data_IF_422266931128
#
_entry.id   IF_422266931128
#
_cell.length_a   1.000
_cell.length_b   1.000
_cell.length_c   1.000
_cell.angle_alpha   90.00
_cell.angle_beta   90.00
_cell.angle_gamma   90.00
#
_symmetry.space_group_name_H-M   'P 1'
#
loop_
_entity.id
_entity.type
_entity.pdbx_description
1 polymer ?
#
# COMPACT_ATOMS: atom_id res chain seq x y z
N UNK A 1 -12.44 23.04 -12.31
CA UNK A 1 -11.21 22.59 -10.98
C UNK A 1 -10.34 22.13 -11.92
N UNK A 2 -9.72 21.03 -12.28
CA UNK A 2 -8.29 20.21 -12.64
C UNK A 2 -7.39 21.60 -13.19
N UNK A 3 -7.61 22.60 -14.12
CA UNK A 3 -6.72 23.20 -14.46
C UNK A 3 -6.04 24.49 -13.58
N UNK A 4 -7.06 25.01 -12.50
CA UNK A 4 -6.94 25.74 -11.21
C UNK A 4 -5.93 24.52 -10.58
N UNK A 5 -5.85 23.52 -10.25
CA UNK A 5 -4.99 22.84 -9.39
C UNK A 5 -3.37 22.77 -10.47
N UNK A 6 -3.27 22.57 -11.67
CA UNK A 6 -2.44 22.64 -12.40
C UNK A 6 -1.40 23.73 -12.35
N UNK A 7 -2.36 24.96 -12.15
CA UNK A 7 -1.79 26.11 -12.45
C UNK A 7 -1.19 26.87 -11.12
N UNK A 8 -1.47 25.94 -10.03
CA UNK A 8 -1.10 26.03 -8.55
C UNK A 8 0.21 25.11 -8.44
N UNK A 9 0.13 24.08 -8.87
CA UNK A 9 1.72 23.44 -9.18
C UNK A 9 2.70 23.83 -9.91
N UNK A 10 1.97 24.42 -10.90
CA UNK A 10 2.91 25.10 -12.00
C UNK A 10 3.52 26.52 -11.15
N UNK A 11 2.56 27.16 -10.48
CA UNK A 11 2.92 28.89 -9.57
C UNK A 11 3.84 28.02 -8.60
N UNK A 12 3.73 27.11 -7.81
CA UNK A 12 4.56 26.14 -6.63
C UNK A 12 5.48 26.14 -6.88
N UNK A 13 5.59 25.17 -8.49
CA UNK A 13 7.02 24.55 -8.50
C UNK A 13 8.18 26.27 -9.08
N UNK A 14 7.55 27.54 -9.42
CA UNK A 14 8.62 28.09 -9.70
C UNK A 14 9.04 29.21 -8.17
N UNK A 15 8.32 28.78 -7.38
CA UNK A 15 8.73 29.32 -5.60
C UNK A 15 9.69 28.85 -5.52
N UNK A 16 10.93 29.52 -4.44
CA UNK A 16 12.22 28.46 -4.51
C UNK A 16 11.94 27.85 -2.98
N UNK A 17 11.17 27.41 -2.48
CA UNK A 17 10.67 26.64 -1.21
C UNK A 17 10.53 25.01 -2.30
N UNK A 18 10.39 25.10 -3.45
CA UNK A 18 9.58 24.02 -3.95
C UNK A 18 10.99 23.29 -4.56
N UNK A 19 11.95 24.19 -4.84
CA UNK A 19 13.35 23.58 -5.16
C UNK A 19 14.20 23.34 -4.22
N UNK A 20 14.16 23.76 -2.82
CA UNK A 20 14.88 23.59 -1.81
C UNK A 20 14.25 22.14 -1.15
N UNK A 21 12.93 21.99 -1.28
CA UNK A 21 12.78 20.69 -1.23
C UNK A 21 12.92 19.45 -1.79
N UNK A 22 12.98 19.56 -3.06
CA UNK A 22 13.32 18.74 -4.13
C UNK A 22 15.03 18.45 -4.08
N UNK A 23 15.48 19.31 -4.08
CA UNK A 23 17.48 19.19 -3.49
C UNK A 23 17.46 19.05 -1.81
N UNK A 24 16.60 18.93 -1.12
CA UNK A 24 16.46 18.39 0.36
C UNK A 24 16.26 16.47 0.13
N UNK A 25 15.47 16.26 -1.04
CA UNK A 25 15.14 14.71 -1.13
C UNK A 25 16.50 14.26 -1.63
N UNK A 26 17.56 14.69 -2.42
CA UNK A 26 18.92 14.10 -3.10
C UNK A 26 19.74 13.48 -1.20
N UNK A 27 19.72 14.80 -0.77
CA UNK A 27 20.14 14.72 0.83
C UNK A 27 19.77 13.68 1.81
N UNK A 28 17.97 13.93 1.66
CA UNK A 28 17.62 13.02 2.78
C UNK A 28 17.69 11.13 2.17
N UNK A 29 17.75 10.87 0.90
CA UNK A 29 17.73 9.49 0.12
C UNK A 29 19.18 9.26 -0.20
N UNK A 30 20.18 10.00 -0.61
CA UNK A 30 21.81 9.80 -0.90
C UNK A 30 22.45 9.94 0.80
N UNK A 31 21.91 10.25 1.73
CA UNK A 31 23.35 10.39 3.00
C UNK A 31 22.37 9.87 4.02
N UNK A 32 20.93 11.12 4.80
CA UNK A 32 20.97 10.71 5.81
C UNK A 32 19.91 9.20 5.86
N UNK A 33 19.08 8.73 5.16
CA UNK A 33 18.55 7.45 5.17
C UNK A 33 19.78 6.39 5.25
N UNK A 34 21.01 6.52 4.36
CA UNK A 34 21.98 5.33 4.11
C UNK A 34 22.54 5.13 5.64
N UNK A 35 23.04 6.70 6.06
CA UNK A 35 23.58 6.37 7.58
C UNK A 35 22.78 6.16 8.43
N UNK A 36 21.46 6.28 8.41
CA UNK A 36 20.71 5.67 9.64
C UNK A 36 20.82 4.19 9.67
N UNK A 37 20.54 3.51 8.49
CA UNK A 37 20.62 2.12 7.85
C UNK A 37 22.09 1.42 8.26
N UNK A 38 23.09 2.09 8.88
CA UNK A 38 24.05 1.29 9.03
C UNK A 38 24.23 1.01 10.74
N UNK A 39 23.39 1.86 11.40
CA UNK A 39 23.15 1.91 13.04
C UNK A 39 22.36 0.73 13.36
N UNK A 40 22.30 -0.08 14.63
CA UNK A 40 22.18 -0.66 15.06
C UNK A 40 20.61 -0.96 15.09
N UNK A 41 19.68 -1.26 14.75
CA UNK A 41 18.10 -1.52 14.59
C UNK A 41 17.68 -0.50 15.17
N UNK A 42 17.57 -0.68 17.03
CA UNK A 42 16.78 0.22 17.56
C UNK A 42 16.83 2.03 17.52
N UNK A 43 18.53 2.31 17.34
CA UNK A 43 18.52 3.57 17.01
C UNK A 43 18.38 3.97 15.24
N UNK A 44 18.05 3.06 14.42
CA UNK A 44 17.86 3.55 13.04
C UNK A 44 16.71 3.29 13.47
N UNK A 45 15.21 2.74 13.88
CA UNK A 45 14.13 2.70 13.72
C UNK A 45 13.60 4.25 14.65
N UNK A 46 14.15 4.38 15.71
CA UNK A 46 14.21 5.65 16.27
C UNK A 46 14.11 7.45 15.54
N UNK A 47 15.47 7.22 14.96
CA UNK A 47 15.70 8.31 14.07
C UNK A 47 14.67 8.21 12.84
N UNK A 48 14.70 7.11 12.22
CA UNK A 48 13.59 7.12 10.99
C UNK A 48 12.11 7.99 11.23
N UNK A 49 11.92 7.13 13.00
CA UNK A 49 10.73 7.93 13.38
C UNK A 49 11.07 9.82 13.75
N UNK A 50 12.08 9.94 13.92
CA UNK A 50 12.36 11.53 14.56
C UNK A 50 12.30 12.48 12.90
N UNK A 51 13.06 11.26 11.86
CA UNK A 51 12.94 11.94 10.63
C UNK A 51 11.60 11.89 9.95
N UNK A 52 10.60 11.11 10.32
CA UNK A 52 9.04 10.84 9.50
C UNK A 52 8.61 11.98 10.61
N UNK A 53 8.23 12.69 11.55
CA UNK A 53 8.57 13.83 12.59
C UNK A 53 8.43 14.89 12.08
N UNK A 54 9.53 15.35 11.71
CA UNK A 54 10.69 16.13 10.85
C UNK A 54 9.81 16.59 9.74
N UNK A 55 9.35 15.52 8.72
CA UNK A 55 9.48 15.85 7.37
C UNK A 55 8.03 16.14 7.45
N UNK A 56 6.77 15.50 8.89
CA UNK A 56 5.40 15.79 8.60
C UNK A 56 5.49 17.36 8.82
N UNK A 57 6.44 18.06 9.80
CA UNK A 57 6.54 19.63 10.44
C UNK A 57 6.57 20.52 9.12
N UNK A 58 7.45 19.77 8.32
CA UNK A 58 7.99 20.48 7.08
C UNK A 58 7.12 20.57 5.48
N UNK A 59 6.21 19.45 5.67
CA UNK A 59 5.69 19.24 4.45
C UNK A 59 6.81 18.02 3.91
N UNK A 60 6.83 17.54 3.67
CA UNK A 60 8.17 16.99 3.03
C UNK A 60 8.07 15.41 2.94
N UNK A 61 7.11 15.40 1.94
CA UNK A 61 6.94 13.58 1.10
C UNK A 61 7.40 14.12 -0.13
N UNK A 62 7.89 12.40 -0.52
CA UNK A 62 8.88 12.52 -1.94
C UNK A 62 7.18 12.77 -2.86
N UNK A 63 6.21 12.19 -2.23
CA UNK A 63 4.83 11.71 -3.46
C UNK A 63 3.99 13.38 -3.62
N UNK A 64 4.62 14.19 -3.06
CA UNK A 64 3.53 15.75 -2.96
C UNK A 64 4.45 16.71 -3.93
N UNK A 65 5.85 16.06 -4.72
CA UNK A 65 5.97 16.99 -5.86
C UNK A 65 6.14 15.84 -6.60
N UNK A 66 5.93 14.70 -6.60
CA UNK A 66 6.23 13.53 -8.17
C UNK A 66 5.30 13.10 -8.80
N UNK A 67 4.23 12.46 -7.75
CA UNK A 67 2.75 11.78 -7.98
C UNK A 67 1.88 12.03 -8.58
N UNK A 68 2.07 13.83 -8.21
CA UNK A 68 0.75 14.33 -8.90
C UNK A 68 -0.18 14.84 -7.35
N UNK A 69 0.21 14.19 -6.13
CA UNK A 69 -0.26 14.27 -5.04
C UNK A 69 -0.10 15.84 -4.08
N UNK A 70 0.13 16.82 -4.42
CA UNK A 70 0.57 17.93 -3.98
C UNK A 70 -0.29 18.26 -2.12
N UNK A 71 0.29 18.51 -1.35
CA UNK A 71 -0.30 18.28 0.02
C UNK A 71 -1.09 17.15 0.68
N UNK A 72 0.31 16.29 0.61
CA UNK A 72 0.12 14.92 1.09
C UNK A 72 -0.47 14.78 2.29
N UNK A 73 -0.26 15.75 3.67
CA UNK A 73 -0.30 16.16 4.59
C UNK A 73 -1.45 16.65 4.99
N UNK A 74 -2.17 17.35 4.32
CA UNK A 74 -3.45 17.74 4.20
C UNK A 74 -4.41 17.04 4.04
N UNK A 75 -4.21 16.41 2.55
CA UNK A 75 -4.91 15.64 2.27
C UNK A 75 -5.23 14.33 3.52
N UNK A 76 -4.33 13.61 3.65
CA UNK A 76 -4.41 12.79 5.56
C UNK A 76 -4.99 13.11 6.32
N UNK A 77 -5.01 14.56 6.44
CA UNK A 77 -6.03 15.26 7.58
C UNK A 77 -7.22 15.46 7.40
N UNK A 78 -7.76 15.71 6.08
CA UNK A 78 -8.70 15.71 5.24
C UNK A 78 -9.39 13.77 5.44
N UNK A 79 -8.70 13.10 5.27
CA UNK A 79 -9.02 11.92 5.26
C UNK A 79 -9.43 11.58 6.64
N UNK A 80 -8.63 11.58 7.56
CA UNK A 80 -9.10 11.17 9.22
C UNK A 80 -9.77 12.07 9.64
N UNK A 81 -10.07 13.46 9.14
CA UNK A 81 -11.34 13.73 9.97
C UNK A 81 -12.57 13.14 9.30
N UNK A 82 -12.50 12.84 8.24
CA UNK A 82 -13.64 11.90 7.07
C UNK A 82 -14.27 11.05 8.55
N UNK A 83 -13.10 10.36 8.83
CA UNK A 83 -12.91 8.39 9.19
C UNK A 83 -13.23 8.47 10.56
N UNK A 84 -12.49 9.85 10.96
CA UNK A 84 -13.03 9.67 12.70
C UNK A 84 -13.66 11.14 13.08
N UNK A 85 -14.64 11.30 12.88
CA UNK A 85 -15.37 13.15 12.88
C UNK A 85 -15.30 13.59 13.98
N UNK A 86 -15.40 12.31 15.29
CA UNK A 86 -15.66 13.08 16.37
C UNK A 86 -14.04 13.56 17.34
N UNK A 87 -12.78 13.36 16.43
CA UNK A 87 -11.47 13.10 17.10
C UNK A 87 -11.27 14.78 16.78
N UNK A 88 -10.37 14.98 17.82
CA UNK A 88 -9.88 16.67 17.91
C UNK A 88 -8.75 16.90 16.63
N UNK A 89 -8.86 18.31 16.68
CA UNK A 89 -7.63 18.62 15.64
C UNK A 89 -6.32 18.30 16.20
N UNK A 90 -6.02 18.45 17.31
CA UNK A 90 -4.20 17.71 17.86
C UNK A 90 -4.48 16.04 18.00
N UNK A 91 -5.28 15.21 17.83
CA UNK A 91 -5.66 13.88 17.19
C UNK A 91 -4.99 13.90 15.93
N UNK A 92 -5.82 14.50 14.80
CA UNK A 92 -5.91 14.35 13.49
C UNK A 92 -4.44 14.82 13.20
N UNK A 93 -4.08 15.86 13.88
CA UNK A 93 -2.50 16.01 13.68
C UNK A 93 -1.28 14.81 13.89
N UNK A 94 -1.74 14.25 15.24
CA UNK A 94 -0.97 13.43 15.71
C UNK A 94 -0.81 11.59 14.74
N UNK A 95 -1.78 11.99 13.96
CA UNK A 95 -2.28 10.86 13.16
C UNK A 95 -1.49 11.35 11.51
N UNK A 96 -1.42 12.48 11.02
CA UNK A 96 -0.43 12.68 10.40
C UNK A 96 0.75 12.71 10.76
N UNK A 97 1.35 12.97 11.91
CA UNK A 97 2.13 12.82 12.07
C UNK A 97 2.70 11.40 11.86
N UNK A 98 2.02 10.29 12.53
CA UNK A 98 2.00 8.89 12.97
C UNK A 98 2.30 8.46 11.29
N UNK A 99 1.77 9.09 10.32
CA UNK A 99 1.73 8.45 8.69
C UNK A 99 3.13 8.54 8.35
N UNK A 100 3.50 9.69 8.83
CA UNK A 100 4.69 10.13 8.04
C UNK A 100 6.07 9.44 8.83
N UNK A 101 5.82 9.12 9.70
CA UNK A 101 6.58 8.13 10.79
C UNK A 101 6.54 6.77 10.24
N UNK A 102 5.42 6.44 10.04
CA UNK A 102 5.40 5.08 9.15
C UNK A 102 5.64 4.74 7.85
N UNK A 103 5.91 5.97 6.65
CA UNK A 103 6.56 6.11 5.98
C UNK A 103 7.94 6.12 6.09
N UNK A 104 8.35 6.78 7.03
CA UNK A 104 9.97 7.02 7.62
C UNK A 104 10.66 5.23 7.66
N UNK A 105 9.82 4.56 8.57
CA UNK A 105 9.86 3.03 8.80
C UNK A 105 10.23 2.38 7.70
N UNK A 106 9.40 2.09 6.83
CA UNK A 106 9.27 1.84 5.47
C UNK A 106 10.09 1.79 4.69
N UNK A 107 10.95 3.15 4.55
CA UNK A 107 11.92 3.64 3.40
C UNK A 107 13.23 3.18 4.13
N UNK A 108 13.12 3.17 5.79
CA UNK A 108 14.67 2.71 6.41
C UNK A 108 14.72 1.44 5.97
N UNK A 109 13.40 0.33 6.38
CA UNK A 109 13.49 -1.15 6.15
C UNK A 109 13.82 -1.35 4.53
N UNK A 110 13.05 -0.64 3.89
CA UNK A 110 13.89 -1.07 2.25
C UNK A 110 15.52 -0.76 2.24
N UNK A 111 15.77 0.77 2.77
CA UNK A 111 17.07 -0.04 2.81
C UNK A 111 17.65 -0.34 3.36
N UNK A 112 17.55 -1.00 4.61
CA UNK A 112 18.16 -2.49 5.26
C UNK A 112 17.82 -3.70 4.60
N UNK A 113 17.17 -4.15 3.16
CA UNK A 113 16.93 -5.10 2.57
C UNK A 113 17.90 -4.44 1.45
N UNK A 114 17.86 -3.11 1.02
CA UNK A 114 19.25 -2.99 -0.06
C UNK A 114 20.89 -3.15 0.37
N UNK A 115 20.97 -2.80 1.99
CA UNK A 115 22.11 -3.48 2.74
C UNK A 115 22.20 -5.13 2.95
N UNK A 116 21.29 -5.70 2.60
CA UNK A 116 21.36 -7.36 2.76
C UNK A 116 21.44 -7.35 4.32
N UNK A 117 20.36 -6.88 5.16
CA UNK A 117 20.18 -6.24 6.59
C UNK A 117 18.62 -7.04 7.14
N UNK A 118 17.98 -7.63 6.03
CA UNK A 118 16.92 -7.89 6.00
C UNK A 118 16.54 -8.93 7.01
N UNK A 119 17.30 -9.83 7.53
CA UNK A 119 17.44 -10.94 8.35
C UNK A 119 17.95 -10.85 9.95
N UNK A 120 17.76 -8.95 9.98
CA UNK A 120 17.96 -8.67 11.43
C UNK A 120 16.43 -8.36 11.40
N UNK A 121 15.76 -8.74 10.98
CA UNK A 121 13.81 -8.55 10.96
C UNK A 121 13.40 -9.06 11.29
N UNK A 122 13.26 -10.01 12.21
CA UNK A 122 12.08 -10.85 13.16
C UNK A 122 11.14 -10.86 12.51
N UNK A 123 10.28 -12.02 11.82
CA UNK A 123 9.46 -12.54 11.29
C UNK A 123 8.79 -13.79 11.70
N UNK A 124 7.66 -13.56 12.46
CA UNK A 124 6.82 -14.45 12.93
C UNK A 124 6.20 -15.41 11.88
N UNK A 125 6.80 -16.16 10.91
CA UNK A 125 5.93 -16.78 9.62
C UNK A 125 4.49 -17.74 10.36
N UNK A 126 4.65 -18.50 11.15
CA UNK A 126 3.19 -19.16 11.69
C UNK A 126 1.76 -18.57 10.86
N UNK A 127 1.97 -17.38 11.32
CA UNK A 127 0.45 -17.34 10.84
C UNK A 127 0.16 -17.55 9.08
N UNK A 128 1.51 -17.20 8.24
CA UNK A 128 1.34 -17.59 7.40
C UNK A 128 0.93 -18.60 6.81
N UNK A 129 1.89 -19.73 7.13
CA UNK A 129 2.01 -21.31 7.12
C UNK A 129 0.73 -21.39 7.71
N UNK A 130 -0.06 -21.00 8.54
CA UNK A 130 -1.43 -21.47 8.63
C UNK A 130 -2.17 -21.31 7.66
N UNK A 131 -2.18 -19.60 7.11
CA UNK A 131 -3.29 -18.95 6.08
C UNK A 131 -3.01 -20.40 5.00
N UNK A 132 -2.30 -20.39 4.40
CA UNK A 132 -1.25 -20.83 3.20
C UNK A 132 -1.78 -22.57 3.44
N UNK A 133 -2.01 -23.09 4.51
CA UNK A 133 -2.30 -24.71 4.53
C UNK A 133 -3.68 -24.87 4.93
N UNK A 134 -4.42 -24.01 5.03
CA UNK A 134 -5.79 -23.89 4.86
C UNK A 134 -6.31 -23.73 3.39
N UNK A 135 -5.44 -23.22 2.46
CA UNK A 135 -5.81 -22.93 1.07
C UNK A 135 -6.24 -24.15 0.27
N UNK A 136 -7.77 -24.29 -0.34
CA UNK A 136 -7.76 -25.20 -1.17
C UNK A 136 -6.54 -26.30 -1.84
N UNK A 137 -6.15 -27.34 -1.88
CA UNK A 137 -5.49 -27.81 -2.84
C UNK A 137 -5.01 -27.65 -4.07
N UNK A 138 -3.92 -27.17 -4.74
CA UNK A 138 -4.18 -26.35 -6.21
C UNK A 138 -4.92 -25.95 -6.77
N UNK A 139 -5.52 -24.81 -5.86
CA UNK A 139 -5.88 -23.26 -6.11
C UNK A 139 -5.16 -22.12 -6.02
N UNK A 140 -5.61 -21.49 -7.00
CA UNK A 140 -4.40 -19.54 -6.59
C UNK A 140 -5.00 -19.02 -5.42
N UNK A 141 -4.24 -18.01 -4.91
CA UNK A 141 -4.63 -17.72 -3.84
C UNK A 141 -4.38 -15.95 -3.95
N UNK A 142 -5.72 -15.39 -4.65
CA UNK A 142 -5.01 -13.60 -4.22
C UNK A 142 -4.85 -12.88 -3.13
N UNK A 143 -3.91 -12.53 -2.49
CA UNK A 143 -3.98 -12.15 -1.17
C UNK A 143 -3.81 -10.04 -1.52
N UNK A 144 -4.76 -9.66 -1.06
CA UNK A 144 -4.97 -8.54 -0.95
C UNK A 144 -4.96 -6.99 0.59
N UNK A 145 -3.78 -6.71 -0.18
CA UNK A 145 -3.55 -5.96 0.91
C UNK A 145 -3.69 -4.07 0.92
N UNK A 146 -3.85 -3.40 1.87
CA UNK A 146 -3.61 -1.70 2.23
C UNK A 146 -2.16 -1.33 2.05
N UNK A 147 -1.86 -0.35 1.98
CA UNK A 147 -0.93 0.29 2.12
C UNK A 147 -0.82 1.01 3.55
N UNK A 148 -0.74 -0.24 4.72
CA UNK A 148 -0.28 -0.64 6.03
C UNK A 148 0.61 -1.04 6.51
N UNK A 149 1.58 0.06 7.21
CA UNK A 149 2.97 -0.61 7.59
C UNK A 149 4.08 -0.60 6.43
N UNK A 150 5.01 -1.93 6.32
CA UNK A 150 5.46 -2.09 5.00
C UNK A 150 5.19 -3.50 4.53
N UNK A 151 4.17 -3.10 3.54
CA UNK A 151 3.58 -4.25 2.81
C UNK A 151 4.82 -5.30 2.37
N UNK A 152 5.98 -4.25 1.55
CA UNK A 152 6.62 -5.28 0.84
C UNK A 152 7.17 -6.37 2.27
N UNK A 153 7.55 -6.26 3.54
CA UNK A 153 7.67 -7.19 4.10
C UNK A 153 6.50 -8.22 4.54
N UNK A 154 5.42 -8.12 4.28
CA UNK A 154 4.08 -9.40 4.10
C UNK A 154 5.32 -10.00 2.59
N UNK A 155 5.27 -9.31 1.63
CA UNK A 155 5.54 -9.92 0.90
C UNK A 155 6.99 -10.95 0.65
N UNK A 156 7.63 -10.81 1.39
CA UNK A 156 9.38 -11.56 1.76
C UNK A 156 8.49 -12.78 2.90
N UNK A 157 7.78 -12.20 3.42
CA UNK A 157 6.73 -13.51 4.80
C UNK A 157 6.42 -14.58 4.30
N UNK A 158 5.66 -14.48 3.44
CA UNK A 158 4.91 -15.07 2.03
C UNK A 158 6.22 -16.35 1.27
N UNK A 159 6.62 -15.49 0.71
CA UNK A 159 8.25 -15.56 0.09
C UNK A 159 9.58 -16.74 1.03
N UNK A 160 9.03 -16.68 2.14
CA UNK A 160 10.05 -17.27 3.24
C UNK A 160 9.27 -18.30 3.66
N UNK A 161 7.81 -18.75 3.15
CA UNK A 161 7.48 -19.83 3.26
C UNK A 161 7.33 -20.53 2.23
N UNK A 162 8.30 -20.70 1.42
CA UNK A 162 8.58 -21.49 -0.19
C UNK A 162 7.47 -21.18 -1.05
N UNK A 163 6.92 -19.90 -1.25
CA UNK A 163 6.02 -19.96 -2.59
C UNK A 163 6.33 -18.83 -3.13
N UNK A 164 6.62 -18.95 -4.36
CA UNK A 164 6.44 -17.65 -5.44
C UNK A 164 5.88 -16.13 -5.16
N UNK A 165 6.05 -15.58 -5.10
CA UNK A 165 4.86 -14.40 -4.97
C UNK A 165 5.06 -13.00 -5.79
N UNK A 166 4.32 -12.67 -6.26
CA UNK A 166 3.94 -11.69 -7.49
C UNK A 166 3.17 -10.52 -6.94
N UNK A 167 3.45 -9.39 -7.27
CA UNK A 167 3.15 -8.32 -6.93
C UNK A 167 2.76 -7.25 -8.12
N UNK A 168 1.46 -6.76 -7.81
CA UNK A 168 0.67 -5.72 -8.88
C UNK A 168 1.59 -4.69 -8.71
N UNK A 169 2.22 -3.79 -9.31
CA UNK A 169 2.97 -2.47 -9.07
C UNK A 169 2.89 -1.09 -9.67
N UNK A 170 3.57 -0.53 -9.26
CA UNK A 170 2.99 1.36 -10.04
C UNK A 170 4.02 1.48 -10.87
N UNK A 171 4.24 2.16 -12.08
CA UNK A 171 5.74 2.47 -12.34
C UNK A 171 6.06 3.71 -11.85
N UNK A 172 6.21 4.06 -10.57
CA UNK A 172 6.91 4.94 -9.66
C UNK A 172 8.37 5.54 -10.27
N UNK A 173 9.23 4.32 -10.12
CA UNK A 173 10.49 4.49 -10.62
C UNK A 173 11.10 4.90 -12.00
N UNK A 174 9.85 4.95 -12.87
CA UNK A 174 10.37 6.08 -14.41
C UNK A 174 9.55 7.19 -13.89
N UNK A 175 8.73 7.63 -13.21
CA UNK A 175 8.34 8.87 -12.99
C UNK A 175 9.33 9.93 -12.86
N UNK A 176 9.02 10.38 -14.16
CA UNK A 176 10.35 11.72 -14.69
C UNK A 176 10.34 12.89 -13.17
N UNK A 177 9.26 13.11 -12.98
CA UNK A 177 9.25 13.87 -11.55
C UNK A 177 9.51 14.11 -10.28
N UNK A 178 9.46 12.59 -10.21
CA UNK A 178 10.37 12.01 -8.87
C UNK A 178 11.84 12.42 -8.93
N UNK A 179 12.42 12.66 -7.79
CA UNK A 179 13.91 13.13 -7.88
C UNK A 179 14.64 11.82 -7.94
N UNK A 180 15.88 11.71 -9.13
CA UNK A 180 16.41 10.98 -9.51
C UNK A 180 16.97 9.85 -8.13
N UNK A 181 17.23 10.73 -7.38
CA UNK A 181 17.89 10.11 -6.46
C UNK A 181 17.01 9.26 -5.62
N UNK A 182 15.99 9.64 -5.28
CA UNK A 182 14.75 9.19 -4.67
C UNK A 182 14.18 7.74 -5.65
N UNK A 183 14.41 8.12 -7.02
CA UNK A 183 13.60 6.94 -8.06
C UNK A 183 14.81 5.44 -7.85
N UNK A 184 16.11 6.13 -7.95
CA UNK A 184 16.95 4.87 -7.42
C UNK A 184 16.72 4.45 -6.21
N UNK A 185 16.81 4.61 -5.04
CA UNK A 185 16.30 4.51 -3.97
C UNK A 185 14.60 3.12 -4.20
N UNK A 186 14.23 3.63 -5.08
CA UNK A 186 13.31 2.61 -5.37
C UNK A 186 13.31 1.64 -6.21
N UNK A 187 13.98 2.19 -7.26
CA UNK A 187 14.45 0.52 -8.33
C UNK A 187 15.57 0.00 -7.66
N UNK A 188 16.35 0.09 -6.67
CA UNK A 188 17.11 -0.72 -5.86
C UNK A 188 16.36 -1.45 -4.84
N UNK A 189 15.69 -0.45 -3.92
CA UNK A 189 14.23 -1.50 -3.37
C UNK A 189 13.49 -2.55 -4.15
N UNK A 190 13.15 -2.25 -4.70
CA UNK A 190 12.96 -3.40 -5.58
C UNK A 190 13.06 -4.63 -6.04
N UNK A 191 14.59 -4.17 -6.76
CA UNK A 191 15.08 -5.04 -6.88
C UNK A 191 15.77 -5.87 -5.87
N UNK A 192 16.36 -5.63 -4.53
CA UNK A 192 16.10 -6.19 -3.68
C UNK A 192 15.00 -7.17 -2.78
N UNK A 193 13.87 -6.50 -3.19
CA UNK A 193 12.54 -7.07 -2.60
C UNK A 193 12.62 -8.37 -3.43
N UNK A 194 12.81 -7.92 -4.98
CA UNK A 194 12.68 -9.58 -6.22
C UNK A 194 13.40 -10.44 -5.79
N UNK A 195 14.53 -10.36 -5.03
CA UNK A 195 15.55 -11.09 -4.76
C UNK A 195 15.26 -12.35 -3.22
N UNK A 196 14.57 -11.86 -2.75
CA UNK A 196 13.66 -12.26 -1.56
C UNK A 196 12.31 -12.97 -2.30
N UNK A 197 11.20 -13.24 -3.35
CA UNK A 197 10.51 -13.46 -3.83
C UNK A 197 10.10 -15.01 -4.26
N UNK A 198 10.97 -16.06 -3.87
CA UNK A 198 10.83 -17.23 -3.95
C UNK A 198 10.99 -17.33 -5.52
N UNK A 199 11.76 -16.54 -6.12
CA UNK A 199 11.49 -16.85 -7.72
C UNK A 199 10.05 -16.20 -8.46
N UNK A 200 9.38 -15.35 -7.45
CA UNK A 200 8.32 -14.43 -8.20
C UNK A 200 9.14 -13.09 -8.38
N UNK A 201 7.94 -11.98 -8.89
CA UNK A 201 8.26 -10.81 -9.53
C UNK A 201 7.21 -9.97 -9.11
N UNK A 202 7.94 -8.47 -9.09
CA UNK A 202 6.92 -7.30 -9.54
C UNK A 202 6.60 -7.03 -11.05
N UNK A 203 5.65 -6.93 -11.03
CA UNK A 203 4.64 -6.59 -12.49
C UNK A 203 4.13 -5.41 -12.59
N UNK A 204 4.48 -4.42 -13.34
CA UNK A 204 3.62 -3.08 -13.70
C UNK A 204 1.94 -3.20 -14.13
N UNK A 205 1.59 -2.87 -13.81
CA UNK A 205 -0.16 -2.55 -14.43
C UNK A 205 0.25 -2.75 -15.98
N UNK A 206 0.45 -3.80 -16.78
CA UNK A 206 0.09 -3.94 -18.35
C UNK A 206 -0.86 -5.13 -18.69
N UNK A 207 -0.97 -5.30 -20.07
CA UNK A 207 -2.23 -6.36 -20.60
C UNK A 207 -0.86 -7.65 -20.52
N UNK A 208 -0.05 -7.50 -20.39
CA UNK A 208 0.81 -8.59 -20.41
C UNK A 208 1.18 -9.79 -19.19
N UNK A 209 1.23 -8.46 -18.06
CA UNK A 209 1.31 -8.50 -16.60
C UNK A 209 0.18 -9.31 -16.36
N UNK A 210 -0.87 -9.09 -16.75
CA UNK A 210 -2.65 -9.43 -16.44
C UNK A 210 -2.01 -11.28 -16.97
N UNK A 211 -1.98 -11.19 -17.71
CA UNK A 211 -1.99 -12.62 -18.49
C UNK A 211 -0.62 -13.58 -17.34
N UNK A 212 0.25 -13.10 -16.80
CA UNK A 212 1.43 -13.61 -16.44
C UNK A 212 0.75 -14.49 -14.46
N UNK A 213 -0.08 -13.34 -14.18
CA UNK A 213 -0.88 -12.99 -12.92
C UNK A 213 -2.10 -13.92 -12.99
N UNK A 214 -2.85 -13.89 -14.22
CA UNK A 214 -3.50 -14.99 -14.46
C UNK A 214 -2.97 -16.45 -14.94
N UNK A 215 -1.85 -16.83 -14.86
CA UNK A 215 -1.23 -17.93 -15.09
C UNK A 215 -0.59 -18.36 -14.12
N UNK A 216 0.08 -17.80 -13.18
CA UNK A 216 0.02 -18.01 -12.05
C UNK A 216 -0.42 -18.56 -11.06
N UNK A 217 -1.72 -17.77 -11.08
CA UNK A 217 -3.14 -18.03 -10.24
C UNK A 217 -3.85 -19.70 -10.81
N UNK A 218 -3.94 -19.80 -12.22
CA UNK A 218 -4.52 -20.94 -12.57
C UNK A 218 -3.63 -22.10 -11.90
N UNK A 219 -2.25 -21.74 -12.11
CA UNK A 219 -1.43 -23.04 -11.86
C UNK A 219 -1.04 -23.22 -10.25
N UNK A 220 -2.04 -22.54 -8.99
CA UNK A 220 -1.88 -22.97 -7.43
C UNK A 220 -1.00 -21.61 -7.02
N UNK A 221 -0.37 -20.57 -7.97
CA UNK A 221 0.31 -19.65 -7.32
C UNK A 221 0.00 -18.44 -6.41
N UNK A 222 0.56 -17.61 -5.99
CA UNK A 222 0.01 -16.56 -5.12
C UNK A 222 0.25 -15.47 -6.19
N UNK A 223 -1.06 -14.48 -6.01
CA UNK A 223 -0.42 -13.13 -6.50
C UNK A 223 -0.92 -11.76 -5.26
N UNK A 224 -0.55 -10.81 -5.22
CA UNK A 224 -0.51 -10.29 -4.22
C UNK A 224 -0.89 -8.73 -5.14
N UNK A 225 -2.13 -8.37 -4.24
CA UNK A 225 -2.73 -6.54 -5.03
C UNK A 225 -3.00 -5.80 -3.81
N UNK A 226 -2.67 -4.93 -4.00
CA UNK A 226 -3.36 -3.79 -3.29
C UNK A 226 -4.40 -2.81 -4.05
N UNK A 227 -5.38 -3.16 -3.45
CA UNK A 227 -6.63 -2.90 -3.49
C UNK A 227 -6.95 -1.25 -3.11
N UNK A 228 -6.54 -0.60 -2.25
CA UNK A 228 -6.65 1.02 -1.98
C UNK A 228 -6.09 1.78 -3.48
N UNK A 229 -7.25 1.22 -4.79
CA UNK A 229 -6.19 2.43 -5.89
C UNK A 229 -7.86 2.54 -6.57
N UNK A 230 -8.13 4.12 -6.51
CA UNK A 230 -9.40 4.62 -6.91
C UNK A 230 -9.72 3.67 -8.36
N UNK A 231 -11.14 3.69 -8.62
CA UNK A 231 -11.65 2.89 -9.80
C UNK A 231 -11.58 3.65 -11.10
N UNK A 232 -11.14 3.33 -12.43
CA UNK A 232 -11.91 4.57 -12.95
C UNK A 232 -13.57 4.55 -13.18
N UNK A 233 -13.66 6.21 -13.51
CA UNK A 233 -14.64 6.51 -13.62
C UNK A 233 -15.70 5.83 -14.66
N UNK A 234 -14.99 4.89 -15.47
CA UNK A 234 -16.12 4.28 -16.44
C UNK A 234 -17.11 2.89 -15.52
N UNK A 235 -18.58 3.42 -16.48
CA UNK A 235 -19.38 2.54 -16.06
C UNK A 235 -18.84 0.98 -15.29
N UNK A 236 -18.11 0.06 -16.43
CA UNK A 236 -17.71 -1.38 -16.31
C UNK A 236 -16.34 -1.69 -15.45
N UNK A 237 -15.94 -0.23 -14.88
CA UNK A 237 -14.72 -0.84 -14.18
C UNK A 237 -14.53 -0.47 -12.69
N UNK A 238 -14.37 -1.00 -11.81
CA UNK A 238 -14.52 -0.86 -10.43
C UNK A 238 -15.67 -1.59 -9.79
N UNK A 239 -15.73 -1.65 -8.42
CA UNK A 239 -16.66 -2.47 -7.77
C UNK A 239 -17.17 -1.38 -6.56
N UNK A 240 -18.57 -1.33 -6.42
CA UNK A 240 -18.91 -0.71 -5.15
C UNK A 240 -18.70 -1.59 -3.77
N UNK A 241 -18.01 -0.77 -2.83
CA UNK A 241 -17.69 -1.69 -1.52
C UNK A 241 -18.19 -1.04 -0.34
N UNK A 242 -18.72 -0.96 0.84
CA UNK A 242 -18.49 0.07 1.68
C UNK A 242 -16.73 -0.25 2.54
N UNK A 243 -16.29 1.05 2.16
CA UNK A 243 -14.92 1.69 2.61
C UNK A 243 -14.75 3.00 3.68
N UNK A 244 -14.35 3.15 5.13
CA UNK A 244 -14.30 3.92 5.28
C UNK A 244 -15.56 4.90 5.68
N UNK A 245 -16.66 4.27 5.84
CA UNK A 245 -17.79 4.71 6.32
C UNK A 245 -19.17 5.01 5.12
N UNK A 246 -18.26 4.99 4.08
CA UNK A 246 -18.75 5.05 2.80
C UNK A 246 -19.23 4.41 1.73
N UNK A 247 -19.67 4.34 0.84
CA UNK A 247 -19.76 3.09 0.03
C UNK A 247 -19.40 4.16 -1.54
N UNK A 248 -17.71 3.46 -1.45
CA UNK A 248 -16.65 3.89 -2.08
C UNK A 248 -17.10 2.99 -3.92
N UNK A 249 -16.45 3.76 -4.82
CA UNK A 249 -15.64 2.42 -6.48
C UNK A 249 -14.59 2.38 -6.09
N UNK A 250 -13.86 0.82 -6.06
CA UNK A 250 -12.53 0.25 -5.75
C UNK A 250 -12.20 -0.12 -6.93
N UNK A 251 -11.04 -0.33 -7.22
CA UNK A 251 -10.71 -1.32 -8.25
C UNK A 251 -10.77 -3.06 -7.80
N UNK A 252 -10.92 -3.30 -8.97
CA UNK A 252 -11.94 -4.78 -8.62
C UNK A 252 -10.92 -5.90 -9.70
N UNK A 253 -9.74 -5.27 -9.91
CA UNK A 253 -8.93 -6.48 -10.48
C UNK A 253 -8.71 -7.57 -9.80
N UNK A 254 -8.33 -7.37 -7.87
CA UNK A 254 -8.06 -8.50 -7.16
C UNK A 254 -9.22 -9.68 -7.50
N UNK A 255 -10.60 -9.23 -7.43
CA UNK A 255 -11.40 -9.88 -7.22
C UNK A 255 -11.90 -10.38 -8.63
N UNK A 256 -11.43 -9.85 -9.48
CA UNK A 256 -11.99 -10.24 -11.16
C UNK A 256 -10.83 -11.49 -11.34
N UNK A 257 -9.81 -11.41 -11.34
CA UNK A 257 -8.60 -12.29 -10.88
C UNK A 257 -8.98 -13.32 -10.34
N UNK A 258 -9.40 -13.58 -9.27
CA UNK A 258 -9.72 -14.91 -8.57
C UNK A 258 -11.12 -15.92 -8.86
N UNK A 259 -12.54 -14.59 -9.24
CA UNK A 259 -13.90 -15.53 -10.01
C UNK A 259 -13.01 -15.53 -11.38
N UNK A 260 -12.15 -15.48 -12.32
CA UNK A 260 -11.75 -15.92 -13.62
C UNK A 260 -11.26 -16.99 -13.85
N UNK A 261 -10.23 -17.60 -12.32
CA UNK A 261 -9.65 -18.23 -12.46
C UNK A 261 -9.72 -19.51 -11.56
N UNK A 262 -10.95 -19.12 -11.19
CA UNK A 262 -10.99 -20.03 -9.56
C UNK A 262 -10.56 -19.84 -8.50
N UNK A 263 -9.38 -18.83 -8.09
CA UNK A 263 -8.63 -18.93 -6.37
C UNK A 263 -9.17 -18.21 -6.02
N UNK A 264 -8.76 -18.20 -4.55
CA UNK A 264 -9.37 -17.96 -3.60
C UNK A 264 -9.38 -16.19 -3.41
N UNK A 265 -9.77 -15.49 -2.38
CA UNK A 265 -9.39 -14.59 -1.76
C UNK A 265 -8.79 -14.52 -0.07
N UNK A 266 -8.00 -13.52 0.22
CA UNK A 266 -7.50 -13.48 1.47
C UNK A 266 -7.57 -12.15 1.87
N UNK A 267 -7.47 -11.41 2.72
CA UNK A 267 -6.87 -10.01 3.55
C UNK A 267 -5.53 -10.49 4.26
N UNK A 268 -4.72 -9.67 3.62
CA UNK A 268 -3.60 -9.75 4.91
C UNK A 268 -3.07 -8.45 5.47
N UNK A 269 -2.91 -8.28 6.13
CA UNK A 269 -1.55 -6.95 7.29
C UNK A 269 -0.99 -7.28 7.54
N UNK A 270 0.42 -6.63 7.59
CA UNK A 270 1.41 -6.94 8.39
C UNK A 270 1.58 -5.40 9.47
N UNK A 271 2.45 -5.89 10.64
CA UNK A 271 2.15 -4.92 11.57
C UNK A 271 3.26 -4.77 12.41
N UNK A 272 4.11 -4.01 12.14
CA UNK A 272 5.43 -3.48 13.41
C UNK A 272 4.63 -3.72 15.06
N UNK A 273 5.54 -4.80 15.17
CA UNK A 273 5.47 -4.84 17.06
C UNK A 273 6.29 -3.89 17.86
N UNK A 274 7.11 -4.58 17.42
CA UNK A 274 8.46 -3.23 17.95
C UNK A 274 9.75 -3.16 17.28
N UNK A 275 10.42 -2.83 17.14
CA UNK A 275 11.56 -2.07 16.35
C UNK A 275 12.39 -3.41 15.82
N UNK A 276 12.16 -3.50 14.19
CA UNK A 276 12.16 -5.00 13.62
C UNK A 276 12.25 -6.69 14.53
N UNK A 277 10.40 -5.95 14.42
CA UNK A 277 9.48 -7.19 14.83
C UNK A 277 8.30 -6.96 13.69
N UNK A 278 7.85 -7.92 13.00
CA UNK A 278 6.67 -7.92 12.35
C UNK A 278 5.77 -9.08 12.54
N UNK A 279 4.62 -8.57 12.87
CA UNK A 279 3.36 -9.95 12.92
C UNK A 279 2.15 -9.70 12.01
N UNK A 280 1.39 -11.01 11.09
CA UNK A 280 0.97 -10.60 10.27
C UNK A 280 -0.15 -11.37 10.76
N UNK A 281 -1.44 -10.85 10.41
CA UNK A 281 -2.80 -10.76 10.61
C UNK A 281 -3.90 -11.08 9.30
N UNK A 282 -4.39 -12.29 9.31
CA UNK A 282 -5.13 -12.57 7.87
C UNK A 282 -7.02 -12.92 8.55
N UNK A 283 -7.42 -11.97 7.24
CA UNK A 283 -8.95 -12.80 7.12
C UNK A 283 -8.92 -14.43 7.26
N UNK A 284 -10.38 -14.70 7.00
CA UNK A 284 -10.86 -15.84 6.51
C UNK A 284 -10.06 -15.78 5.07
N UNK A 285 -10.94 -16.80 4.30
CA UNK A 285 -10.54 -17.32 3.10
C UNK A 285 -11.77 -17.21 2.11
N UNK A 286 -12.23 -16.50 1.45
CA UNK A 286 -12.86 -16.61 0.82
C UNK A 286 -13.24 -16.91 -0.73
N UNK A 287 -14.13 -17.63 -0.79
CA UNK A 287 -14.07 -18.61 -2.58
C UNK A 287 -15.40 -17.62 -3.12
N UNK A 288 -14.63 -16.94 -4.56
CA UNK A 288 -16.15 -16.08 -4.88
C UNK A 288 -17.16 -17.27 -5.56
N UNK A 289 -17.02 -18.36 -5.63
CA UNK A 289 -17.69 -19.26 -6.12
C UNK A 289 -19.07 -19.44 -5.14
N UNK A 290 -18.83 -19.06 -4.10
CA UNK A 290 -20.11 -19.00 -2.93
C UNK A 290 -21.41 -18.00 -3.33
N UNK A 291 -21.06 -16.91 -4.40
CA UNK A 291 -21.51 -15.98 -4.58
C UNK A 291 -21.42 -15.79 -6.16
N UNK A 292 -21.39 -17.27 -6.93
CA UNK A 292 -21.51 -16.86 -8.21
C UNK A 292 -23.13 -16.75 -8.60
N UNK A 293 -24.21 -17.12 -7.86
CA UNK A 293 -25.47 -17.13 -7.88
C UNK A 293 -26.32 -15.86 -7.94
N UNK A 294 -25.84 -14.99 -7.95
CA UNK A 294 -26.30 -13.41 -7.13
C UNK A 294 -25.87 -12.45 -8.82
N UNK A 295 -25.29 -13.25 -9.49
CA UNK A 295 -25.11 -12.24 -10.76
C UNK A 295 -23.49 -11.40 -10.57
N UNK A 296 -23.10 -10.86 -11.49
CA UNK A 296 -21.74 -10.66 -11.24
C UNK A 296 -20.85 -9.67 -10.60
N UNK A 297 -21.81 -8.20 -10.86
CA UNK A 297 -21.90 -7.23 -9.94
C UNK A 297 -21.81 -7.45 -8.47
N UNK A 298 -23.22 -8.12 -8.49
CA UNK A 298 -23.36 -8.50 -6.75
C UNK A 298 -22.41 -9.32 -5.96
N UNK A 299 -21.51 -10.70 -6.74
CA UNK A 299 -20.95 -11.40 -6.28
C UNK A 299 -19.36 -10.86 -6.05
N UNK A 300 -18.81 -9.75 -6.70
CA UNK A 300 -17.95 -9.14 -6.81
C UNK A 300 -17.86 -8.27 -5.59
N UNK A 301 -19.34 -7.40 -4.81
CA UNK A 301 -19.21 -6.85 -3.86
C UNK A 301 -19.22 -7.63 -2.73
N UNK A 302 -20.02 -8.92 -3.04
CA UNK A 302 -20.23 -10.03 -1.61
C UNK A 302 -18.86 -10.42 -1.33
N UNK A 303 -17.96 -10.94 -2.36
CA UNK A 303 -16.76 -11.43 -2.26
C UNK A 303 -16.08 -10.08 -1.66
N UNK A 304 -15.80 -9.01 -2.09
CA UNK A 304 -15.02 -7.85 -1.56
C UNK A 304 -15.24 -7.19 -0.14
N UNK A 305 -16.95 -7.62 0.01
CA UNK A 305 -17.13 -7.00 1.37
C UNK A 305 -16.32 -7.68 2.90
N UNK A 306 -16.19 -8.86 3.00
CA UNK A 306 -15.17 -9.21 4.30
C UNK A 306 -13.89 -8.80 4.23
N UNK A 307 -13.07 -9.07 2.96
CA UNK A 307 -11.82 -8.17 2.67
C UNK A 307 -11.62 -6.85 3.35
N UNK A 308 -12.62 -5.95 2.35
CA UNK A 308 -12.24 -4.75 2.98
C UNK A 308 -12.84 -4.51 4.44
N UNK A 309 -13.71 -4.93 5.15
CA UNK A 309 -14.28 -4.85 6.19
C UNK A 309 -12.44 -5.54 7.06
N UNK A 310 -12.29 -6.51 7.14
CA UNK A 310 -10.94 -6.94 7.83
C UNK A 310 -9.56 -5.94 7.82
N UNK A 311 -9.40 -4.97 6.27
CA UNK A 311 -8.76 -3.63 6.38
C UNK A 311 -9.31 -3.10 7.05
N UNK A 312 -10.30 -2.52 6.59
CA UNK A 312 -10.77 -0.97 7.39
C UNK A 312 -10.64 -1.11 8.70
N UNK A 313 -11.25 -2.36 9.65
CA UNK A 313 -10.99 -3.13 10.88
C UNK A 313 -9.83 -2.63 11.65
N UNK A 314 -8.53 -3.09 10.59
CA UNK A 314 -7.16 -2.72 11.15
C UNK A 314 -6.45 -1.07 11.11
N UNK A 315 -6.97 -0.63 10.01
CA UNK A 315 -7.02 0.79 9.65
C UNK A 315 -7.58 1.79 11.08
N UNK A 316 -8.70 1.56 10.74
CA UNK A 316 -9.44 2.44 12.18
C UNK A 316 -8.67 1.83 13.64
N UNK A 317 -8.13 0.79 13.91
CA UNK A 317 -7.37 0.32 15.15
C UNK A 317 -5.72 1.22 15.38
N UNK A 318 -5.15 1.25 14.04
CA UNK A 318 -3.95 1.55 13.69
C UNK A 318 -4.36 3.01 12.79
N UNK A 319 -4.51 3.94 12.60
CA UNK A 319 -5.30 4.65 11.69
C UNK A 319 -3.50 5.46 11.43
N UNK A 320 -2.79 5.71 11.95
CA UNK A 320 -1.39 6.34 11.81
C UNK A 320 -0.43 5.40 11.47
N UNK A 321 -0.38 4.29 10.69
CA UNK A 321 0.00 3.01 10.00
C UNK A 321 -0.92 3.25 8.55
N UNK A 322 -1.53 3.57 8.27
CA UNK A 322 -2.18 4.10 7.30
C UNK A 322 -1.73 5.22 6.27
N UNK A 323 -0.31 4.67 4.98
CA UNK A 323 0.17 5.57 4.80
C UNK A 323 -0.55 6.40 3.64
N UNK A 324 -1.24 5.40 2.93
CA UNK A 324 -2.04 5.99 2.05
C UNK A 324 -3.53 6.67 2.24
N UNK A 325 -3.52 7.05 3.30
CA UNK A 325 -4.96 8.16 3.67
C UNK A 325 -5.10 9.24 2.88
N UNK A 326 -4.07 9.85 2.04
CA UNK A 326 -4.13 10.94 1.43
C UNK A 326 -4.89 10.63 -0.01
N UNK A 327 -5.65 9.28 -0.10
CA UNK A 327 -5.90 8.60 -1.86
C UNK A 327 -7.72 8.91 -1.43
N UNK A 328 -8.15 8.75 0.11
CA UNK A 328 -9.49 8.52 0.22
C UNK A 328 -10.16 9.71 -0.42
N UNK A 329 -9.69 10.95 -1.03
CA UNK A 329 -10.98 11.47 -1.27
C UNK A 329 -10.74 11.48 -2.75
N UNK A 330 -9.64 10.51 -3.70
CA UNK A 330 -9.74 10.20 -4.96
C UNK A 330 -10.92 9.21 -5.36
N UNK A 331 -11.71 8.62 -4.36
CA UNK A 331 -12.36 7.14 -4.39
C UNK A 331 -14.12 8.11 -4.85
N UNK A 332 -14.60 7.44 -5.91
CA UNK A 332 -16.02 8.14 -6.48
C UNK A 332 -16.91 7.68 -4.98
N UNK A 333 -17.50 8.73 -4.71
CA UNK A 333 -18.55 7.89 -3.36
C UNK A 333 -19.69 8.11 -3.83
N UNK A 334 -21.05 6.96 -3.47
CA UNK A 334 -22.37 6.85 -3.89
C UNK A 334 -22.90 7.39 -3.03
N UNK A 335 -23.39 8.96 -3.52
CA UNK A 335 -24.36 10.01 -2.24
C UNK A 335 -25.34 9.06 -2.53
N UNK A 336 -26.35 8.82 -1.42
CA UNK A 336 -27.21 8.34 -0.36
C UNK A 336 -28.49 8.63 -1.27
N UNK A 337 -28.41 8.73 -2.17
CA UNK A 337 -29.64 9.92 -2.70
C UNK A 337 -30.03 9.24 -4.07
N UNK A 338 -29.45 8.25 -4.95
CA UNK A 338 -30.41 7.38 -5.96
C UNK A 338 -29.91 6.14 -5.66
N UNK A 339 -30.79 5.00 -5.18
CA UNK A 339 -30.87 3.71 -5.24
C UNK A 339 -32.09 3.99 -6.53
N UNK A 340 -31.30 3.26 -7.88
CA UNK A 340 -32.35 2.91 -8.87
C UNK A 340 -32.00 1.34 -9.48
#
# INVERSE_FOLDING_TARGET
>A
MRSLIAVKIWLHRRLKRDTWRYGFQGIDYGVILPLMARLPLTWAYRLAEWRGAFNARRARDWAELSVGFPYVGERCAAAFREVFPDASEAAINSLVVQRYQTVAREELEGLLAIRGRLDEIQMDLAPIRDTLSRRAAGRGLVVVMSHFDNLFLGLVGIARCGVPTYLMTSDVVQDARVHPTVRQFFADKYRCYVGHMAGGEFLPTSSSARETFYAVLRNGGIVVVISETPASLEKDKGTWVSWMGKRRKMADSAVRMAMDTGSQLVAMRNRQVKPGCIAWQWSDLVNPEDFQQYGALVARAMTYAPIFAFLEAGIKAEPGRWWAAHLLGDFAVLDGGHEH
#
